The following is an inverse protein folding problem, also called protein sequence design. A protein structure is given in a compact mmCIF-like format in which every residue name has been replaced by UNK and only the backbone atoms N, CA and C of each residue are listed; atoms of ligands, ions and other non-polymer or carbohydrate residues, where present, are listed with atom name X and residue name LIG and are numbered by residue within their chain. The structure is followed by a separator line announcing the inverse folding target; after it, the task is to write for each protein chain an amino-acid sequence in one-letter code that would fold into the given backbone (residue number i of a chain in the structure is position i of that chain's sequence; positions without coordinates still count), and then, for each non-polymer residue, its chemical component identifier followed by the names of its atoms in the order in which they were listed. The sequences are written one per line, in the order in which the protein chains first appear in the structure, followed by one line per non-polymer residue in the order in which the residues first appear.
data_IF_490417138572
#
_entry.id   IF_490417138572
#
_cell.length_a   1.000
_cell.length_b   1.000
_cell.length_c   1.000
_cell.angle_alpha   90.00
_cell.angle_beta   90.00
_cell.angle_gamma   90.00
#
_symmetry.space_group_name_H-M   'P 1'
#
loop_
_entity.id
_entity.type
_entity.pdbx_description
1 polymer ?
#
# COMPACT_ATOMS: atom_id res chain seq x y z
N UNK A 1 9.97 -0.44 -18.97
CA UNK A 1 9.94 -1.71 -18.36
C UNK A 1 9.26 -2.23 -18.15
N UNK A 2 8.83 -4.01 -18.15
CA UNK A 2 8.30 -5.02 -18.18
C UNK A 2 8.76 -5.87 -16.80
N UNK A 3 7.87 -5.89 -15.74
CA UNK A 3 8.17 -6.66 -14.61
C UNK A 3 7.23 -7.99 -15.05
N UNK A 4 7.56 -9.47 -15.04
CA UNK A 4 7.11 -10.72 -15.28
C UNK A 4 6.69 -10.88 -14.11
N UNK A 5 5.58 -11.65 -13.56
CA UNK A 5 5.46 -12.03 -12.11
C UNK A 5 4.47 -13.56 -12.29
N UNK A 6 5.21 -14.53 -11.70
CA UNK A 6 4.17 -15.64 -11.74
C UNK A 6 3.16 -15.95 -10.52
N UNK A 7 2.14 -16.73 -10.52
CA UNK A 7 1.12 -16.57 -8.95
C UNK A 7 1.50 -16.22 -8.22
N UNK A 8 2.67 -17.57 -7.68
CA UNK A 8 3.22 -16.98 -6.41
C UNK A 8 3.85 -15.71 -6.36
N UNK A 9 4.73 -15.32 -6.89
CA UNK A 9 5.28 -14.12 -6.76
C UNK A 9 4.33 -13.08 -6.65
N UNK A 10 3.62 -12.93 -7.67
CA UNK A 10 2.31 -11.92 -7.52
C UNK A 10 1.45 -11.82 -6.25
N UNK A 11 1.37 -13.47 -5.82
CA UNK A 11 0.80 -13.35 -4.29
C UNK A 11 1.77 -12.94 -3.30
N UNK A 12 3.11 -13.42 -2.96
CA UNK A 12 3.58 -12.64 -2.41
C UNK A 12 3.99 -11.67 -2.33
N UNK A 13 4.05 -10.69 -3.10
CA UNK A 13 3.93 -9.27 -3.68
C UNK A 13 2.92 -8.13 -2.94
N UNK A 14 1.56 -9.14 -3.01
CA UNK A 14 0.90 -8.57 -2.53
C UNK A 14 0.70 -8.31 -1.31
N UNK A 15 0.81 -9.77 -0.48
CA UNK A 15 1.19 -9.86 1.02
C UNK A 15 1.80 -8.92 1.62
N UNK A 16 3.47 -8.68 1.10
CA UNK A 16 4.45 -8.01 1.15
C UNK A 16 4.04 -6.31 1.46
N UNK A 17 2.90 -6.21 -0.01
CA UNK A 17 2.98 -5.07 -0.19
C UNK A 17 1.22 -4.31 1.01
N UNK A 18 0.48 -5.18 1.72
CA UNK A 18 -0.22 -5.24 2.22
C UNK A 18 -0.26 -5.25 3.85
N UNK A 19 0.65 -6.00 3.90
CA UNK A 19 1.63 -6.06 5.49
C UNK A 19 1.73 -4.51 5.45
N UNK A 20 2.79 -3.85 4.79
CA UNK A 20 3.77 -2.72 4.78
C UNK A 20 2.73 -1.89 5.10
N UNK A 21 1.84 -2.08 4.39
CA UNK A 21 0.52 -0.97 3.82
C UNK A 21 -0.17 -0.57 5.24
N UNK A 22 -0.28 -1.80 6.39
CA UNK A 22 -0.79 -1.87 7.21
C UNK A 22 -0.35 -1.07 8.49
N UNK A 23 0.85 -1.60 8.27
CA UNK A 23 2.41 -0.69 9.27
C UNK A 23 2.43 0.61 8.92
N UNK A 24 2.22 1.68 7.51
CA UNK A 24 2.07 2.97 7.32
C UNK A 24 1.06 3.48 7.99
N UNK A 25 -0.12 2.54 8.28
CA UNK A 25 -1.22 3.68 8.16
C UNK A 25 -0.87 3.99 9.86
N UNK A 26 -0.78 3.07 10.84
CA UNK A 26 -0.34 3.52 11.85
C UNK A 26 0.76 3.82 12.34
N UNK A 27 1.79 4.16 11.22
CA UNK A 27 3.00 5.12 11.51
C UNK A 27 2.41 6.87 11.01
N UNK A 28 1.51 6.70 10.17
CA UNK A 28 0.81 8.04 9.50
C UNK A 28 -0.13 8.80 10.64
N UNK A 29 -1.03 8.08 11.83
CA UNK A 29 -1.63 8.35 12.63
C UNK A 29 -0.72 8.61 13.64
N UNK A 30 0.41 7.98 14.10
CA UNK A 30 1.30 8.72 15.09
C UNK A 30 2.12 9.72 14.91
N UNK A 31 2.74 9.97 13.62
CA UNK A 31 3.59 11.12 12.85
C UNK A 31 2.72 12.48 13.57
N UNK A 32 3.60 13.44 14.31
CA UNK A 32 3.51 14.82 14.73
C UNK A 32 3.67 15.50 13.42
N UNK A 33 4.78 15.30 12.83
CA UNK A 33 5.58 15.82 11.84
C UNK A 33 4.71 16.24 10.54
N UNK A 34 4.28 17.06 10.46
CA UNK A 34 3.01 17.28 8.89
C UNK A 34 4.11 16.88 7.46
N UNK A 35 5.31 17.78 7.70
CA UNK A 35 6.22 17.14 6.38
C UNK A 35 5.80 15.78 5.91
N UNK A 36 6.82 15.22 7.22
CA UNK A 36 6.84 13.58 7.68
C UNK A 36 5.55 12.81 7.18
N UNK A 37 4.45 13.47 7.93
CA UNK A 37 3.28 12.67 7.82
C UNK A 37 2.56 13.05 6.09
N UNK A 38 3.07 14.03 5.38
CA UNK A 38 2.74 13.85 3.79
C UNK A 38 3.66 13.16 3.20
N UNK A 39 5.28 12.93 3.73
CA UNK A 39 5.65 12.08 2.73
C UNK A 39 5.01 10.42 2.95
N UNK A 40 4.68 9.85 4.16
CA UNK A 40 4.20 8.94 4.43
C UNK A 40 2.78 8.31 3.66
N UNK A 41 1.86 9.69 3.87
CA UNK A 41 0.82 10.00 2.95
C UNK A 41 0.83 9.10 1.22
N UNK A 42 2.21 10.08 1.04
CA UNK A 42 2.20 9.58 -0.80
C UNK A 42 2.62 8.50 -0.92
N UNK A 43 3.69 7.90 -0.12
CA UNK A 43 4.26 5.95 -0.25
C UNK A 43 2.78 5.58 0.22
N UNK A 44 1.91 5.40 0.84
CA UNK A 44 0.33 4.46 0.80
C UNK A 44 -0.16 5.30 -0.28
N UNK A 45 -0.23 5.91 -0.81
CA UNK A 45 -0.76 5.77 -2.32
C UNK A 45 0.06 5.31 -3.39
N UNK A 46 1.11 5.40 -3.41
CA UNK A 46 1.98 4.44 -4.43
C UNK A 46 1.54 3.27 -4.02
N UNK A 47 1.54 2.84 -2.81
CA UNK A 47 1.37 1.49 -2.94
C UNK A 47 0.23 0.74 -3.12
N UNK A 48 -0.88 1.62 -2.65
CA UNK A 48 -2.05 1.38 -3.40
C UNK A 48 -2.41 1.34 -5.08
N UNK A 49 -1.76 2.12 -5.50
CA UNK A 49 -1.77 2.08 -7.37
C UNK A 49 -0.78 0.70 -7.16
N UNK A 50 0.41 0.05 -6.69
CA UNK A 50 0.97 -0.78 -7.44
C UNK A 50 0.26 -2.20 -6.89
N UNK A 51 -0.66 -2.05 -6.12
CA UNK A 51 -1.71 -3.28 -5.44
C UNK A 51 -2.60 -3.01 -6.96
N UNK A 52 -3.35 -2.26 -6.79
CA UNK A 52 -4.48 -1.98 -8.22
C UNK A 52 -3.98 -2.47 -9.45
N UNK A 53 -2.78 -2.16 -9.73
CA UNK A 53 -1.84 -2.98 -11.19
C UNK A 53 -2.05 -4.35 -11.05
N UNK A 54 -1.64 -4.13 -9.56
CA UNK A 54 -1.59 -5.92 -9.54
C UNK A 54 -2.86 -7.13 -9.59
N UNK A 55 -4.32 -6.42 -9.46
CA UNK A 55 -5.04 -6.94 -9.58
C UNK A 55 -5.98 -6.75 -8.61
N UNK A 56 -5.62 -6.39 -7.57
CA UNK A 56 -6.12 -5.97 -6.37
C UNK A 56 -7.27 -4.89 -6.17
N UNK A 57 -8.12 -4.94 -5.86
CA UNK A 57 -9.29 -3.93 -5.26
C UNK A 57 -9.01 -3.76 -3.71
N UNK A 58 -8.32 -2.66 -3.04
CA UNK A 58 -8.35 -2.09 -2.36
C UNK A 58 -9.14 -1.49 -1.78
N UNK A 59 -10.55 -2.72 -1.08
CA UNK A 59 -11.68 -2.52 -0.16
C UNK A 59 -11.81 -0.98 -0.31
N UNK A 60 -12.94 -0.38 -0.93
CA UNK A 60 -13.32 0.96 -0.59
C UNK A 60 -13.69 0.98 1.09
N UNK A 61 -13.67 2.16 1.56
CA UNK A 61 -13.74 2.27 3.24
C UNK A 61 -15.37 2.12 3.36
N UNK A 62 -15.47 0.45 3.72
CA UNK A 62 -17.19 0.64 4.31
C UNK A 62 -17.40 1.80 5.22
N UNK A 63 -18.30 2.02 4.93
CA UNK A 63 -18.58 3.57 6.06
C UNK A 63 -19.57 2.32 6.98
N UNK A 64 -18.97 2.60 8.23
CA UNK A 64 -19.64 2.05 9.38
C UNK A 64 -20.26 3.27 10.06
#
# INVERSE_FOLDING_TARGET
MTLELNEQERTVLIEVLESYLSELRMEIANTDRLAYREQLKQRKQVLLAILEKLGVQPGKETAH
#
